data_IF_511404877601
#
_entry.id   IF_511404877601
#
_cell.length_a   1.000
_cell.length_b   1.000
_cell.length_c   1.000
_cell.angle_alpha   90.00
_cell.angle_beta   90.00
_cell.angle_gamma   90.00
#
_symmetry.space_group_name_H-M   'P 1'
#
loop_
_entity.id
_entity.type
_entity.pdbx_description
1 polymer ?
#
# COMPACT_ATOMS: atom_id res chain seq x y z
N UNK A 1 -23.42 -0.01 13.06
CA UNK A 1 -22.91 -1.58 12.91
C UNK A 1 -24.60 -2.20 13.03
N UNK A 2 -25.69 -1.92 12.20
CA UNK A 2 -26.93 -2.67 11.97
C UNK A 2 -26.60 -3.23 10.68
N UNK A 3 -26.24 -2.61 9.59
CA UNK A 3 -26.04 -2.91 8.32
C UNK A 3 -25.81 -4.51 8.20
N UNK A 4 -24.65 -5.33 9.30
CA UNK A 4 -24.44 -6.54 8.65
C UNK A 4 -25.21 -7.46 9.05
N UNK A 5 -26.14 -7.63 9.79
CA UNK A 5 -27.40 -8.41 10.34
C UNK A 5 -27.98 -8.44 9.44
N UNK A 6 -27.84 -8.75 7.92
CA UNK A 6 -29.35 -9.12 7.37
C UNK A 6 -29.05 -9.34 5.86
N UNK A 7 -27.66 -9.21 5.47
CA UNK A 7 -27.18 -9.52 4.65
C UNK A 7 -26.69 -11.23 4.37
N UNK A 8 -27.94 -11.90 3.69
CA UNK A 8 -27.41 -13.37 3.31
C UNK A 8 -26.34 -13.77 2.70
N UNK A 9 -25.19 -14.36 3.81
CA UNK A 9 -24.45 -14.84 3.30
C UNK A 9 -24.12 -15.31 1.90
N UNK A 10 -24.97 -16.17 1.62
CA UNK A 10 -24.73 -16.83 -0.08
C UNK A 10 -25.74 -15.69 -1.12
N UNK A 11 -26.23 -15.23 -1.01
CA UNK A 11 -26.16 -13.83 -1.85
C UNK A 11 -25.11 -12.96 -2.08
N UNK A 12 -24.67 -12.47 -0.81
CA UNK A 12 -23.26 -11.36 -0.90
C UNK A 12 -22.34 -11.53 -1.25
N UNK A 13 -21.70 -13.44 -1.46
CA UNK A 13 -20.75 -13.63 -1.63
C UNK A 13 -20.71 -13.94 -3.42
N UNK A 14 -21.70 -13.70 -4.20
CA UNK A 14 -21.81 -14.09 -5.61
C UNK A 14 -21.97 -12.29 -6.38
N UNK A 15 -22.26 -11.94 -5.41
CA UNK A 15 -22.97 -10.77 -6.06
C UNK A 15 -21.83 -9.52 -7.46
N UNK A 16 -20.82 -9.94 -6.95
CA UNK A 16 -19.96 -8.65 -7.84
C UNK A 16 -19.82 -10.29 -9.21
N UNK A 17 -19.93 -11.53 -8.94
CA UNK A 17 -19.93 -12.48 -10.35
C UNK A 17 -21.34 -11.86 -11.00
N UNK A 18 -22.41 -12.02 -10.16
CA UNK A 18 -23.67 -11.73 -11.03
C UNK A 18 -23.88 -10.24 -11.44
N UNK A 19 -23.25 -9.53 -10.62
CA UNK A 19 -23.41 -8.01 -11.14
C UNK A 19 -22.13 -8.02 -12.60
N UNK A 20 -21.51 -8.39 -12.92
CA UNK A 20 -20.23 -8.80 -13.97
C UNK A 20 -20.66 -9.25 -15.01
N UNK A 21 -21.71 -10.55 -14.72
CA UNK A 21 -23.01 -11.24 -15.86
C UNK A 21 -23.75 -10.48 -16.03
N UNK A 22 -24.34 -9.25 -15.05
CA UNK A 22 -25.20 -8.37 -15.96
C UNK A 22 -25.15 -7.36 -16.43
N UNK A 23 -23.89 -7.01 -16.38
CA UNK A 23 -23.26 -5.74 -17.07
C UNK A 23 -22.55 -6.13 -18.90
N UNK A 24 -21.87 -7.91 -18.62
CA UNK A 24 -21.38 -8.30 -19.64
C UNK A 24 -22.86 -7.98 -20.58
N UNK A 25 -24.11 -9.37 -20.59
CA UNK A 25 -24.77 -9.68 -20.69
C UNK A 25 -26.02 -8.52 -21.09
N UNK A 26 -25.76 -7.37 -20.69
CA UNK A 26 -26.26 -5.49 -21.07
C UNK A 26 -26.03 -5.24 -22.03
N UNK A 27 -24.43 -4.70 -22.08
CA UNK A 27 -23.48 -4.34 -22.71
C UNK A 27 -23.00 -4.93 -23.87
N UNK A 28 -22.69 -6.43 -23.86
CA UNK A 28 -22.46 -7.48 -25.10
C UNK A 28 -20.71 -7.17 -25.00
N UNK A 29 -20.48 -6.89 -23.77
CA UNK A 29 -18.76 -6.71 -23.78
C UNK A 29 -18.29 -7.33 -22.18
N UNK A 30 -17.37 -7.60 -22.08
CA UNK A 30 -17.07 -8.54 -21.18
C UNK A 30 -16.35 -6.93 -20.39
N UNK A 31 -16.72 -7.42 -18.94
CA UNK A 31 -16.33 -6.35 -17.45
C UNK A 31 -14.54 -6.13 -17.75
N UNK A 32 -14.29 -4.85 -17.32
CA UNK A 32 -12.81 -4.66 -16.74
C UNK A 32 -13.45 -4.06 -15.30
N UNK A 33 -13.19 -4.72 -14.17
CA UNK A 33 -13.03 -4.61 -12.51
C UNK A 33 -11.99 -3.73 -12.56
N UNK A 34 -12.02 -2.64 -11.64
CA UNK A 34 -11.39 -1.89 -11.06
C UNK A 34 -11.37 -1.55 -9.33
N UNK A 35 -10.55 -2.56 -8.73
CA UNK A 35 -11.14 -2.32 -6.83
C UNK A 35 -9.28 -1.31 -6.45
N UNK A 36 -10.07 -0.34 -6.10
CA UNK A 36 -9.51 0.76 -5.15
C UNK A 36 -8.95 -0.08 -3.90
N UNK A 37 -7.96 0.57 -3.17
CA UNK A 37 -7.96 -0.04 -1.49
C UNK A 37 -8.09 -1.60 -0.96
N UNK A 38 -7.98 -2.37 -1.70
CA UNK A 38 -8.23 -3.71 -2.08
C UNK A 38 -8.64 -4.34 -0.64
N UNK A 39 -6.86 -4.38 0.22
CA UNK A 39 -6.26 -4.52 1.66
C UNK A 39 -6.89 -3.32 2.58
N UNK A 40 -7.78 -2.99 2.48
CA UNK A 40 -8.30 -1.86 3.29
C UNK A 40 -9.24 -2.05 4.43
N UNK A 41 -10.35 -3.31 3.78
CA UNK A 41 -10.98 -3.52 4.68
C UNK A 41 -10.36 -5.06 5.89
N UNK A 42 -9.26 -5.63 5.56
CA UNK A 42 -8.72 -6.62 6.25
C UNK A 42 -7.69 -6.01 7.83
N UNK A 43 -7.79 -4.35 7.48
CA UNK A 43 -7.03 -3.63 8.32
C UNK A 43 -8.02 -2.95 8.95
N UNK A 44 -8.76 -2.51 8.65
CA UNK A 44 -10.44 -2.36 9.29
C UNK A 44 -10.80 -3.81 10.25
N UNK A 45 -10.82 -4.83 10.22
CA UNK A 45 -10.77 -5.93 10.65
C UNK A 45 -10.10 -6.59 11.73
N UNK A 46 -8.35 -6.30 11.27
CA UNK A 46 -7.50 -6.33 12.48
C UNK A 46 -7.85 -5.64 13.56
N UNK A 47 -7.87 -3.91 13.08
CA UNK A 47 -7.95 -3.13 14.50
C UNK A 47 -9.32 -3.45 15.28
N UNK A 48 -10.39 -4.18 14.42
CA UNK A 48 -11.59 -4.35 15.51
C UNK A 48 -11.79 -5.71 15.95
N UNK A 49 -10.72 -7.01 15.78
CA UNK A 49 -10.64 -8.12 16.04
C UNK A 49 -11.80 -9.34 15.22
N UNK A 50 -12.21 -8.81 13.99
CA UNK A 50 -12.72 -9.53 13.08
C UNK A 50 -12.07 -10.36 12.01
N UNK A 51 -10.58 -10.08 11.89
CA UNK A 51 -9.87 -10.58 10.61
C UNK A 51 -10.47 -11.78 10.19
N UNK A 52 -10.52 -12.92 10.91
CA UNK A 52 -10.80 -14.08 10.12
C UNK A 52 -12.23 -14.36 9.55
N UNK A 53 -12.90 -13.73 10.36
CA UNK A 53 -14.29 -13.65 9.91
C UNK A 53 -14.52 -12.50 7.89
N UNK A 54 -13.69 -11.42 7.93
CA UNK A 54 -13.70 -10.44 7.06
C UNK A 54 -13.11 -11.43 5.76
N UNK A 55 -11.77 -12.17 6.36
CA UNK A 55 -11.01 -12.96 5.81
C UNK A 55 -11.56 -13.97 4.68
N UNK A 56 -12.50 -14.57 5.55
CA UNK A 56 -13.53 -15.40 4.93
C UNK A 56 -14.15 -15.36 4.05
N UNK A 57 -14.85 -14.05 4.17
CA UNK A 57 -15.99 -13.24 3.15
C UNK A 57 -14.98 -12.13 2.22
N UNK A 58 -14.29 -12.11 2.12
CA UNK A 58 -13.62 -11.47 1.21
C UNK A 58 -13.23 -12.44 0.31
N UNK A 59 -12.35 -13.41 0.82
CA UNK A 59 -11.94 -14.83 0.11
C UNK A 59 -13.12 -15.22 -0.80
N UNK A 60 -14.42 -15.40 -0.61
CA UNK A 60 -15.60 -15.90 -0.99
C UNK A 60 -15.91 -15.24 -2.41
N UNK A 61 -16.00 -13.89 -1.37
CA UNK A 61 -17.12 -12.54 -2.64
C UNK A 61 -15.45 -12.45 -4.20
N UNK A 62 -14.65 -12.22 -3.71
CA UNK A 62 -13.80 -12.05 -4.78
C UNK A 62 -12.83 -13.35 -5.53
N UNK A 63 -13.13 -14.93 -4.35
CA UNK A 63 -12.94 -15.39 -5.45
C UNK A 63 -14.09 -16.09 -6.27
N UNK A 64 -15.50 -15.78 -6.16
CA UNK A 64 -16.45 -16.02 -6.90
C UNK A 64 -16.26 -14.99 -8.07
N UNK A 65 -16.09 -13.57 -7.93
CA UNK A 65 -15.72 -12.85 -8.97
C UNK A 65 -14.67 -13.15 -9.68
N UNK A 66 -13.51 -13.74 -9.55
CA UNK A 66 -11.94 -13.83 -10.22
C UNK A 66 -12.06 -15.38 -10.51
N UNK A 67 -12.51 -16.11 -10.08
CA UNK A 67 -12.25 -17.77 -10.23
C UNK A 67 -13.25 -18.34 -11.31
N UNK A 68 -12.49 -19.11 -12.49
CA UNK A 68 -13.65 -19.25 -13.44
C UNK A 68 -14.49 -18.36 -14.32
N UNK A 69 -14.31 -16.88 -14.16
CA UNK A 69 -15.30 -16.47 -14.80
C UNK A 69 -14.84 -15.19 -15.71
N UNK A 70 -14.21 -15.70 -16.90
CA UNK A 70 -13.10 -15.52 -17.51
C UNK A 70 -13.95 -14.96 -18.98
N UNK A 71 -15.50 -15.62 -18.64
CA UNK A 71 -16.30 -15.83 -19.76
C UNK A 71 -16.89 -13.71 -19.44
N UNK A 72 -16.93 -13.72 -18.69
CA UNK A 72 -17.59 -12.33 -17.92
C UNK A 72 -16.42 -10.98 -18.06
N UNK A 73 -15.15 -11.76 -17.66
CA UNK A 73 -13.95 -10.79 -17.25
C UNK A 73 -13.07 -10.68 -18.20
N UNK A 74 -12.74 -9.38 -18.90
CA UNK A 74 -10.97 -8.78 -19.70
C UNK A 74 -10.75 -8.85 -18.66
N UNK A 75 -10.21 -8.18 -17.77
CA UNK A 75 -9.26 -7.77 -16.87
C UNK A 75 -9.57 -7.38 -15.59
N UNK A 76 -9.06 -7.15 -14.67
CA UNK A 76 -8.88 -6.94 -13.19
C UNK A 76 -7.62 -5.76 -12.88
N UNK A 77 -7.86 -5.03 -12.44
CA UNK A 77 -6.91 -4.30 -11.60
C UNK A 77 -7.24 -3.67 -9.67
N UNK A 78 -6.50 -4.66 -9.47
CA UNK A 78 -5.95 -4.15 -7.70
C UNK A 78 -5.53 -3.52 -7.52
N UNK A 79 -5.73 -2.43 -6.69
CA UNK A 79 -5.02 -1.29 -6.37
C UNK A 79 -4.69 -1.59 -4.72
N UNK A 80 -4.01 -1.23 -3.79
CA UNK A 80 -3.88 -0.96 -2.73
C UNK A 80 -2.76 -0.52 -1.73
N UNK A 81 -2.48 -0.67 -0.76
CA UNK A 81 -0.73 -0.18 0.14
C UNK A 81 -0.56 -1.46 0.46
N UNK A 82 -1.10 -2.65 1.18
CA UNK A 82 -0.55 -3.93 1.60
C UNK A 82 -0.36 -4.85 0.49
N UNK A 83 0.04 -5.92 0.88
CA UNK A 83 0.88 -6.74 -0.07
C UNK A 83 -0.45 -8.36 0.39
N UNK A 84 -1.51 -7.90 0.88
CA UNK A 84 -2.59 -9.18 1.95
C UNK A 84 -3.14 -9.98 0.36
N UNK A 85 -2.47 -10.07 -0.66
CA UNK A 85 -3.08 -10.57 -1.52
C UNK A 85 -2.97 -12.02 -1.77
N UNK A 86 -1.70 -12.54 -1.66
CA UNK A 86 -1.26 -14.05 -1.54
C UNK A 86 -1.52 -14.89 0.04
N UNK A 87 -1.10 -14.01 0.84
CA UNK A 87 -1.48 -14.64 2.53
C UNK A 87 -3.34 -14.42 2.49
N UNK A 88 -3.72 -13.56 1.91
CA UNK A 88 -4.82 -13.26 2.48
C UNK A 88 -5.78 -13.93 1.35
N UNK A 89 -6.88 -13.10 1.42
CA UNK A 89 -8.27 -13.75 0.64
C UNK A 89 -8.33 -14.20 -1.11
N UNK A 90 -6.97 -13.59 -1.79
CA UNK A 90 -6.71 -13.95 -2.79
C UNK A 90 -5.72 -15.38 -2.98
N UNK A 91 -5.10 -15.65 -1.81
CA UNK A 91 -4.11 -16.92 -1.87
C UNK A 91 -4.60 -18.16 -2.47
N UNK A 92 -6.23 -18.29 -2.84
CA UNK A 92 -6.31 -19.84 -3.92
C UNK A 92 -6.34 -18.91 -5.63
N UNK A 93 -5.86 -17.82 -5.70
CA UNK A 93 -5.54 -17.38 -7.58
C UNK A 93 -4.26 -17.72 -7.95
N UNK A 94 -4.21 -18.47 -8.72
CA UNK A 94 -2.56 -18.68 -9.32
C UNK A 94 -2.43 -17.79 -10.42
N UNK A 95 -3.49 -16.73 -11.08
CA UNK A 95 -3.27 -15.94 -12.54
C UNK A 95 -2.97 -14.78 -11.62
N UNK A 96 -2.42 -14.44 -11.11
CA UNK A 96 -2.10 -12.65 -10.28
C UNK A 96 -0.72 -12.70 -11.08
N UNK A 97 -1.06 -11.32 -11.46
CA UNK A 97 0.48 -10.59 -11.52
C UNK A 97 0.37 -9.40 -11.07
N UNK A 98 1.57 -9.65 -9.97
CA UNK A 98 1.85 -8.39 -8.79
C UNK A 98 3.26 -7.27 -8.99
N UNK A 99 2.18 -6.22 -8.91
CA UNK A 99 3.35 -5.14 -9.56
C UNK A 99 3.77 -3.83 -8.16
N UNK A 100 4.88 -4.51 -6.84
CA UNK A 100 5.01 -3.86 -6.01
C UNK A 100 5.84 -2.67 -6.37
N UNK A 101 6.18 -1.62 -5.54
CA UNK A 101 6.54 -0.39 -5.83
C UNK A 101 8.19 -0.81 -6.65
N UNK A 102 8.88 -1.67 -5.83
CA UNK A 102 10.50 -2.24 -6.26
C UNK A 102 10.43 -2.84 -7.51
N UNK A 103 9.21 -3.24 -8.00
CA UNK A 103 9.36 -3.95 -9.48
C UNK A 103 9.65 -3.03 -10.66
N UNK A 104 10.48 -3.80 -11.64
CA UNK A 104 10.74 -2.88 -12.59
C UNK A 104 9.95 -2.44 -13.43
N UNK A 105 8.34 -3.11 -13.53
CA UNK A 105 7.45 -2.52 -14.81
C UNK A 105 6.45 -1.54 -14.69
N UNK A 106 6.43 -0.93 -13.53
CA UNK A 106 5.59 0.17 -13.37
C UNK A 106 6.30 1.12 -12.05
N UNK A 107 8.18 0.77 -11.87
CA UNK A 107 8.38 1.75 -10.78
C UNK A 107 7.99 2.97 -11.03
N UNK A 108 7.90 3.72 -12.27
CA UNK A 108 7.51 5.49 -12.22
C UNK A 108 6.36 5.47 -11.76
N UNK A 109 5.30 4.84 -12.00
CA UNK A 109 3.81 4.88 -11.73
C UNK A 109 3.20 5.18 -10.64
N UNK A 110 3.87 4.83 -9.35
CA UNK A 110 3.97 5.45 -7.63
C UNK A 110 4.26 6.84 -7.44
N UNK A 111 4.07 7.64 -8.29
CA UNK A 111 4.82 9.08 -7.59
C UNK A 111 5.13 9.58 -8.71
N UNK A 112 5.83 11.45 -8.60
CA UNK A 112 6.19 11.82 -9.28
C UNK A 112 7.68 11.45 -9.32
N UNK A 113 8.34 11.70 -10.71
CA UNK A 113 9.72 11.41 -10.82
C UNK A 113 10.54 12.61 -10.42
N UNK A 114 11.84 12.37 -10.74
CA UNK A 114 12.76 13.65 -10.24
C UNK A 114 12.35 14.57 -11.62
N UNK A 115 12.24 14.30 -13.06
CA UNK A 115 11.73 14.68 -14.29
C UNK A 115 10.45 15.50 -14.17
N UNK A 116 9.86 14.70 -13.51
CA UNK A 116 8.13 15.33 -13.56
C UNK A 116 8.29 16.50 -12.71
N UNK A 117 9.10 16.37 -11.36
CA UNK A 117 9.06 17.44 -10.66
C UNK A 117 10.14 18.35 -10.95
N UNK A 118 11.11 18.48 -11.55
CA UNK A 118 12.11 19.97 -12.50
C UNK A 118 11.01 20.05 -13.45
N UNK A 119 10.37 20.05 -14.50
CA UNK A 119 9.25 20.29 -15.21
C UNK A 119 8.04 20.87 -14.10
N UNK A 120 7.18 20.82 -13.57
CA UNK A 120 6.67 21.41 -12.69
C UNK A 120 7.08 22.45 -11.76
N UNK A 121 8.00 22.31 -11.61
CA UNK A 121 9.20 23.72 -10.88
C UNK A 121 9.30 24.53 -11.19
N UNK A 122 9.69 24.49 -12.99
CA UNK A 122 9.98 25.50 -13.94
C UNK A 122 9.00 25.96 -14.23
N UNK A 123 7.73 25.36 -14.14
CA UNK A 123 6.09 25.33 -14.78
C UNK A 123 5.92 26.97 -14.09
N UNK A 124 6.08 26.48 -12.44
CA UNK A 124 4.93 27.21 -11.18
C UNK A 124 6.52 28.64 -10.70
N UNK A 125 7.78 28.65 -11.68
CA UNK A 125 8.97 29.83 -11.07
C UNK A 125 9.30 29.23 -9.61
N UNK A 126 8.97 27.74 -9.93
CA UNK A 126 10.06 27.55 -8.20
C UNK A 126 11.36 26.95 -8.23
N UNK A 127 11.96 26.94 -9.09
CA UNK A 127 13.57 26.08 -9.27
C UNK A 127 14.62 26.29 -8.56
N UNK A 128 14.35 27.61 -7.46
CA UNK A 128 15.27 28.13 -6.15
C UNK A 128 15.09 27.45 -5.39
N UNK A 129 13.88 26.60 -5.54
CA UNK A 129 13.08 25.78 -3.97
C UNK A 129 13.71 24.65 -4.28
N UNK A 130 13.62 23.76 -5.12
CA UNK A 130 13.71 22.39 -5.45
C UNK A 130 14.82 21.70 -4.69
N UNK A 131 15.83 22.34 -4.10
CA UNK A 131 17.29 21.72 -3.53
C UNK A 131 16.06 21.41 -1.71
N UNK A 132 15.70 22.19 -1.39
CA UNK A 132 14.42 22.30 -0.45
C UNK A 132 13.54 21.13 -0.07
N UNK A 133 13.07 21.33 -1.34
CA UNK A 133 11.84 20.14 -1.75
C UNK A 133 12.02 18.74 -1.87
N UNK A 134 13.43 18.48 -2.30
CA UNK A 134 14.18 17.47 -1.91
C UNK A 134 14.52 16.94 -0.97
N UNK A 135 14.88 17.25 0.18
CA UNK A 135 15.08 16.95 1.19
C UNK A 135 14.09 16.86 1.95
N UNK A 136 12.65 17.82 2.01
CA UNK A 136 11.69 17.16 2.19
C UNK A 136 10.51 16.04 1.88
N UNK A 137 10.45 16.04 0.42
CA UNK A 137 9.82 14.95 -0.02
C UNK A 137 10.41 13.68 -0.93
N UNK A 138 11.86 14.00 -1.62
CA UNK A 138 12.37 13.35 -2.14
C UNK A 138 13.08 12.01 -1.30
N UNK A 139 12.98 10.75 -1.36
CA UNK A 139 13.32 9.72 -0.63
C UNK A 139 12.64 8.61 -1.02
N UNK A 140 11.81 8.19 -1.36
CA UNK A 140 11.17 7.07 -2.05
C UNK A 140 11.79 6.38 -3.66
N UNK A 141 12.37 4.85 -3.25
CA UNK A 141 13.39 4.49 -4.05
C UNK A 141 12.55 3.06 -4.90
N UNK A 142 11.71 3.22 -5.53
CA UNK A 142 11.31 2.36 -6.78
C UNK A 142 12.48 1.60 -7.20
N UNK A 143 11.83 0.60 -8.26
CA UNK A 143 12.77 -0.08 -9.07
C UNK A 143 13.58 0.66 -10.21
N UNK A 144 14.80 -0.32 -10.18
CA UNK A 144 15.47 0.69 -11.25
C UNK A 144 16.20 1.65 -10.37
N UNK A 145 16.17 1.58 -9.02
CA UNK A 145 16.46 2.92 -8.10
C UNK A 145 15.91 4.24 -8.88
N UNK A 146 14.99 4.29 -9.43
CA UNK A 146 13.69 5.71 -9.64
C UNK A 146 13.58 6.31 -8.31
N UNK A 147 14.03 7.15 -8.36
CA UNK A 147 13.22 8.54 -7.09
C UNK A 147 12.05 8.90 -7.06
N UNK A 148 11.18 8.72 -6.68
CA UNK A 148 9.56 9.02 -6.51
C UNK A 148 9.48 10.08 -5.17
N UNK A 149 8.70 10.87 -5.20
CA UNK A 149 7.92 12.36 -5.00
C UNK A 149 6.60 11.95 -4.27
N UNK A 150 6.36 11.81 -3.15
CA UNK A 150 4.70 12.27 -2.72
C UNK A 150 3.99 13.04 -3.95
N UNK A 151 3.00 12.84 -4.12
CA UNK A 151 2.46 13.68 -5.13
C UNK A 151 0.99 14.80 -4.90
N UNK A 152 0.58 13.88 -3.34
CA UNK A 152 -0.13 15.04 -2.50
C UNK A 152 0.60 16.15 -1.82
N UNK A 153 1.77 15.91 -1.28
CA UNK A 153 3.23 16.64 -0.35
C UNK A 153 3.81 17.68 -1.35
N UNK A 154 3.78 17.60 -2.62
CA UNK A 154 4.28 18.24 -3.99
C UNK A 154 3.51 19.39 -4.33
N UNK A 155 2.05 18.89 -4.57
CA UNK A 155 0.75 19.69 -5.12
C UNK A 155 0.32 20.58 -3.72
N UNK A 156 0.83 20.17 -2.73
CA UNK A 156 0.52 20.82 -1.11
C UNK A 156 1.58 22.19 -1.33
N UNK A 157 3.32 21.87 -1.30
CA UNK A 157 3.83 22.45 -1.68
C UNK A 157 3.85 23.70 -2.70
N UNK A 158 3.73 23.34 -3.76
CA UNK A 158 2.90 24.56 -5.15
C UNK A 158 2.36 25.39 -4.57
N UNK A 159 0.44 24.84 -3.94
CA UNK A 159 -0.13 25.99 -3.60
C UNK A 159 0.51 26.48 -2.33
N UNK A 160 0.96 26.07 -1.62
CA UNK A 160 0.96 27.23 -0.38
C UNK A 160 2.06 27.73 0.10
N UNK A 161 3.15 27.18 -0.96
CA UNK A 161 4.98 27.50 -0.52
C UNK A 161 5.44 27.48 0.61
N UNK A 162 4.69 26.76 1.32
CA UNK A 162 5.42 25.85 3.24
C UNK A 162 5.86 24.65 2.87
N UNK A 163 6.95 24.57 3.33
CA UNK A 163 7.46 23.35 3.60
C UNK A 163 7.07 22.76 4.65
N UNK A 164 6.63 21.35 4.73
CA UNK A 164 5.74 20.87 5.92
C UNK A 164 5.25 19.28 5.69
N UNK A 165 4.84 18.50 6.94
CA UNK A 165 4.39 17.52 6.84
C UNK A 165 3.00 17.62 6.15
N UNK A 166 2.57 17.16 5.18
CA UNK A 166 1.62 17.02 4.22
C UNK A 166 0.76 15.60 4.29
N UNK A 167 1.63 14.94 3.85
CA UNK A 167 0.86 13.55 4.40
C UNK A 167 0.33 13.32 6.16
N UNK A 168 -0.51 13.34 6.05
CA UNK A 168 -1.17 12.90 7.34
C UNK A 168 -2.03 11.56 7.32
N UNK A 169 -1.84 10.88 7.71
CA UNK A 169 -2.50 9.47 7.55
C UNK A 169 -3.27 9.35 8.72
N UNK A 170 -4.20 9.89 8.64
CA UNK A 170 -5.87 9.71 9.49
C UNK A 170 -6.21 7.76 9.72
N UNK A 171 -5.74 7.15 9.30
CA UNK A 171 -6.31 5.74 8.77
C UNK A 171 -5.31 4.65 9.37
N UNK A 172 -4.48 4.43 8.30
CA UNK A 172 -3.85 3.43 8.61
C UNK A 172 -2.62 3.25 9.87
N UNK A 173 -2.07 4.41 10.01
CA UNK A 173 -1.16 4.76 11.13
C UNK A 173 -2.09 3.97 12.82
N UNK A 174 -3.40 3.82 13.63
CA UNK A 174 -3.96 3.23 14.10
C UNK A 174 -3.63 1.59 14.31
N UNK A 175 -2.90 1.16 13.18
CA UNK A 175 -2.79 -0.43 13.64
C UNK A 175 -1.59 -0.60 13.63
N UNK A 176 -0.26 0.39 12.74
CA UNK A 176 0.65 0.17 13.25
C UNK A 176 1.68 0.70 14.84
N UNK A 177 0.57 2.11 15.07
CA UNK A 177 0.88 2.41 16.08
C UNK A 177 0.67 1.35 17.23
N UNK A 178 -0.53 0.48 17.56
CA UNK A 178 -0.90 -0.32 18.12
C UNK A 178 0.34 -1.68 18.17
N UNK A 179 0.60 -1.65 17.23
CA UNK A 179 1.86 -3.00 17.10
C UNK A 179 3.42 -2.36 17.70
N UNK A 180 3.72 -1.05 17.38
CA UNK A 180 4.67 -0.36 17.79
C UNK A 180 4.53 -0.87 19.47
N UNK A 181 3.70 -0.81 20.09
CA UNK A 181 3.49 -0.53 21.58
C UNK A 181 3.70 -1.95 22.09
N UNK A 182 3.97 -3.04 21.34
CA UNK A 182 3.87 -4.63 21.37
C UNK A 182 5.42 -5.04 20.49
N UNK A 183 6.40 -4.61 20.43
CA UNK A 183 7.79 -4.36 19.59
C UNK A 183 8.32 -5.28 19.94
N UNK A 184 9.23 -5.93 19.55
CA UNK A 184 10.29 -6.64 20.21
C UNK A 184 11.40 -5.32 20.92
N UNK A 185 12.20 -5.41 21.61
CA UNK A 185 13.28 -4.79 21.99
C UNK A 185 14.55 -4.41 21.03
N UNK A 186 14.86 -5.71 20.19
CA UNK A 186 15.37 -5.40 19.27
C UNK A 186 14.90 -4.44 18.00
N UNK A 187 13.98 -4.65 17.94
CA UNK A 187 12.64 -3.71 16.71
C UNK A 187 12.77 -2.23 17.79
N UNK A 188 12.71 -1.86 18.82
CA UNK A 188 12.49 -0.50 19.46
C UNK A 188 14.22 -0.01 19.08
N UNK A 189 15.28 -0.78 19.23
CA UNK A 189 16.44 -0.61 19.26
C UNK A 189 16.70 -0.12 17.14
N UNK A 190 16.21 -0.51 16.67
CA UNK A 190 16.19 -0.76 15.08
C UNK A 190 15.34 0.90 14.73
N UNK A 191 14.58 0.74 15.26
CA UNK A 191 13.79 2.79 15.34
C UNK A 191 14.40 3.98 16.10
N UNK A 192 15.05 3.34 17.17
CA UNK A 192 16.00 4.43 17.68
C UNK A 192 17.25 4.85 17.02
N UNK A 193 17.68 3.82 16.18
CA UNK A 193 18.95 4.08 15.13
C UNK A 193 18.04 5.13 14.03
N UNK A 194 16.91 4.43 13.60
CA UNK A 194 16.27 5.06 12.15
C UNK A 194 15.95 6.60 12.72
N UNK A 195 15.59 7.24 14.07
CA UNK A 195 15.41 8.18 14.40
C UNK A 195 17.01 8.77 14.14
N UNK A 196 18.00 8.65 14.35
CA UNK A 196 19.27 9.23 14.19
C UNK A 196 19.58 9.39 13.10
N UNK A 197 18.90 9.23 11.91
CA UNK A 197 19.08 9.24 10.22
C UNK A 197 20.27 7.75 10.13
N UNK A 198 20.38 7.04 11.07
CA UNK A 198 20.67 5.76 10.76
C UNK A 198 19.98 4.55 9.30
N UNK A 199 20.66 3.96 9.12
CA UNK A 199 20.05 3.21 8.44
C UNK A 199 19.93 1.22 9.30
N UNK A 200 19.23 0.61 8.73
CA UNK A 200 18.82 -0.52 9.57
C UNK A 200 19.06 -2.02 8.40
N UNK A 201 19.62 -3.03 8.65
CA UNK A 201 18.61 -4.20 8.06
C UNK A 201 17.57 -4.73 8.53
N UNK A 202 16.65 -5.14 8.13
CA UNK A 202 14.94 -5.49 8.56
C UNK A 202 14.86 -6.34 7.09
N UNK A 203 14.09 -7.31 7.64
CA UNK A 203 13.60 -7.88 6.19
C UNK A 203 12.14 -7.78 5.58
N UNK A 204 12.20 -7.64 4.80
CA UNK A 204 10.48 -6.74 4.14
C UNK A 204 9.92 -8.37 3.36
N UNK A 205 8.92 -8.46 4.09
CA UNK A 205 8.36 -9.39 3.44
C UNK A 205 7.83 -9.45 2.11
N UNK A 206 7.82 -10.29 1.02
CA UNK A 206 6.97 -10.19 0.18
C UNK A 206 5.57 -9.92 0.25
N UNK A 207 4.58 -10.74 0.99
CA UNK A 207 2.86 -10.84 1.46
C UNK A 207 3.25 -10.51 2.80
N UNK A 208 2.18 -9.83 3.07
CA UNK A 208 1.25 -9.31 4.67
C UNK A 208 0.53 -10.49 4.83
N UNK A 209 0.71 -10.78 5.72
CA UNK A 209 -0.17 -12.07 6.56
C UNK A 209 -0.62 -11.25 8.15
N UNK A 210 -1.86 -10.61 8.04
CA UNK A 210 -2.23 -10.10 9.31
C UNK A 210 -2.24 -10.94 10.57
N UNK A 211 -2.45 -12.43 10.34
CA UNK A 211 -2.11 -13.46 11.63
C UNK A 211 -1.64 -12.97 12.04
N UNK A 212 0.37 -13.41 11.29
CA UNK A 212 1.08 -12.78 12.04
C UNK A 212 1.74 -11.37 12.69
N UNK A 213 0.71 -11.11 12.74
CA UNK A 213 1.15 -9.58 13.38
C UNK A 213 0.79 -9.66 15.35
N UNK A 214 -0.14 -10.52 15.12
CA UNK A 214 -0.45 -11.30 16.83
C UNK A 214 0.73 -12.28 17.21
N UNK A 215 1.38 -11.98 16.47
CA UNK A 215 2.42 -13.22 17.03
C UNK A 215 4.04 -12.36 17.04
N UNK A 216 4.28 -11.05 17.10
CA UNK A 216 5.36 -10.32 17.48
C UNK A 216 6.62 -10.42 16.43
N UNK A 217 5.88 -10.75 14.99
CA UNK A 217 6.99 -10.75 13.90
C UNK A 217 7.26 -9.52 13.52
N UNK A 218 8.71 -9.22 13.56
CA UNK A 218 9.31 -7.75 13.76
C UNK A 218 9.59 -7.44 12.36
N UNK A 219 9.50 -8.93 11.62
CA UNK A 219 9.17 -8.55 10.20
C UNK A 219 7.98 -7.81 9.67
N UNK A 220 6.75 -8.54 10.14
CA UNK A 220 5.57 -8.28 9.65
C UNK A 220 5.76 -6.55 9.59
N UNK A 221 5.92 -5.96 10.96
CA UNK A 221 5.89 -4.60 11.10
C UNK A 221 6.80 -4.06 10.28
N UNK A 222 8.11 -4.03 10.10
CA UNK A 222 8.72 -3.74 8.79
C UNK A 222 8.10 -3.49 7.50
N UNK A 223 7.45 -4.80 7.53
CA UNK A 223 7.01 -4.85 5.75
C UNK A 223 5.41 -3.98 6.15
N UNK A 224 5.05 -3.77 7.13
CA UNK A 224 4.09 -2.96 7.21
C UNK A 224 4.21 -1.16 7.34
N UNK A 225 5.74 -1.44 8.00
CA UNK A 225 6.28 0.28 8.10
C UNK A 225 6.54 0.61 6.62
N UNK A 226 7.48 -0.26 5.46
CA UNK A 226 7.61 0.10 3.93
C UNK A 226 6.51 0.32 3.74
N UNK A 227 5.10 -0.51 3.28
CA UNK A 227 4.15 -0.45 2.21
C UNK A 227 3.39 0.74 2.46
N UNK A 228 3.68 1.01 3.82
CA UNK A 228 2.77 2.21 4.39
C UNK A 228 3.57 3.42 4.26
N UNK A 229 5.01 3.57 3.49
CA UNK A 229 5.69 4.63 2.85
C UNK A 229 6.28 5.29 4.49
N UNK A 230 6.69 4.46 5.60
CA UNK A 230 7.44 5.09 6.30
C UNK A 230 8.80 4.84 6.35
N UNK A 231 9.34 4.04 5.65
CA UNK A 231 10.71 2.88 5.15
C UNK A 231 10.53 3.36 3.56
N UNK A 232 11.76 3.38 3.32
CA UNK A 232 12.37 3.34 1.90
C UNK A 232 13.56 2.27 1.92
N UNK A 233 13.48 2.03 1.04
CA UNK A 233 14.89 0.81 0.55
C UNK A 233 15.66 1.11 -0.28
N UNK A 234 17.13 0.64 -0.35
CA UNK A 234 18.10 1.14 -0.99
C UNK A 234 18.09 0.20 -2.48
N UNK A 235 17.92 -0.85 -1.97
CA UNK A 235 18.68 -2.03 -3.05
C UNK A 235 17.52 -3.23 -2.71
N UNK A 236 16.91 -3.57 -3.13
CA UNK A 236 15.44 -4.47 -2.93
C UNK A 236 16.63 -5.84 -3.43
N UNK A 237 17.43 -5.99 -4.27
CA UNK A 237 17.81 -7.00 -4.75
C UNK A 237 19.39 -7.93 -3.89
N UNK A 238 19.58 -7.31 -3.07
CA UNK A 238 21.10 -7.45 -2.12
C UNK A 238 21.00 -7.22 -0.83
N UNK A 239 20.34 -6.79 -0.24
CA UNK A 239 20.53 -6.11 1.27
C UNK A 239 19.29 -5.05 1.83
N UNK A 240 18.24 -5.71 2.26
CA UNK A 240 17.15 -5.32 3.21
C UNK A 240 17.63 -3.58 3.93
N UNK A 241 18.12 -2.67 3.77
CA UNK A 241 18.85 -1.44 4.04
C UNK A 241 17.59 -0.79 4.63
N UNK A 242 17.04 -0.71 5.12
CA UNK A 242 16.01 0.80 5.33
C UNK A 242 16.58 1.53 6.26
N UNK A 243 15.36 3.09 5.74
CA UNK A 243 16.04 4.09 5.96
C UNK A 243 14.42 4.76 6.16
N UNK A 244 14.58 6.25 6.62
CA UNK A 244 13.16 7.14 6.56
C UNK A 244 13.16 7.82 5.55
N UNK A 245 12.63 7.45 4.41
CA UNK A 245 12.67 8.72 3.08
C UNK A 245 13.21 9.86 3.19
N UNK A 246 12.51 10.60 3.82
CA UNK A 246 12.89 12.14 3.56
C UNK A 246 12.56 12.84 5.16
N UNK A 247 12.56 14.18 5.00
CA UNK A 247 12.15 14.95 6.28
C UNK A 247 10.65 14.95 6.67
N UNK A 248 9.69 15.00 5.61
CA UNK A 248 8.54 14.59 5.86
C UNK A 248 8.31 13.22 6.94
N UNK A 249 8.75 12.36 6.61
CA UNK A 249 8.15 11.50 7.77
C UNK A 249 9.24 11.56 8.38
N UNK A 250 10.00 11.68 8.99
CA UNK A 250 10.97 11.81 9.89
C UNK A 250 10.11 13.01 11.05
N UNK A 251 9.51 14.10 10.78
CA UNK A 251 8.92 15.17 11.29
C UNK A 251 7.48 14.30 11.76
N UNK A 252 7.00 13.17 11.30
CA UNK A 252 5.90 12.53 12.08
C UNK A 252 5.79 11.54 13.44
#
# INVERSE_FOLDING_TARGET
MVLFLRLNYEITKDALLDLSKYLKDYHKSKCIVLIDEYDHPLDIAYRYQYYEKARGFFASLFGALLKGNDENLKKVLLVGVSRVAKSGYLSGLNNLDVFPMHDLEYANEFGFTEDEISILFQYYNKVDQLEEVKKWYDGYKAGNGIHLYNPWSINKFIRTNILKAYWIDTGGTATIRKLLWRSSDNFQDKVARLLKNDTINANVMEDLDYSLLSQHGDNALWTLLYYAGYLTMDNPTRNFVLSIPNNEVFTE
#
